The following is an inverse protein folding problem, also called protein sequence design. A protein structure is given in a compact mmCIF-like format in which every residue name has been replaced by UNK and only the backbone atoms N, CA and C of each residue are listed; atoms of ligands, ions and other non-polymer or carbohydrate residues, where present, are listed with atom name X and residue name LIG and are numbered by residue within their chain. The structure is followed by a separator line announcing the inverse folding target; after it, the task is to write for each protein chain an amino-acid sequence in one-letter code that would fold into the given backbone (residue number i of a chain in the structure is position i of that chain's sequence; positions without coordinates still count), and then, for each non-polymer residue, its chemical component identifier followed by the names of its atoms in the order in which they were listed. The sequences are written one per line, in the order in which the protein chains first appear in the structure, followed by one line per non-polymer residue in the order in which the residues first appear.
data_IF_387011668810
#
_entry.id   IF_387011668810
#
_cell.length_a   1.000
_cell.length_b   1.000
_cell.length_c   1.000
_cell.angle_alpha   90.00
_cell.angle_beta   90.00
_cell.angle_gamma   90.00
#
_symmetry.space_group_name_H-M   'P 1'
#
loop_
_entity.id
_entity.type
_entity.pdbx_description
1 polymer ?
#
# COMPACT_ATOMS: atom_id res chain seq x y z
N UNK A 1 -26.71 -34.32 -40.84
CA UNK A 1 -26.50 -34.15 -39.67
C UNK A 1 -24.89 -34.73 -38.82
N UNK A 2 -24.14 -34.07 -38.40
CA UNK A 2 -23.23 -34.20 -37.65
C UNK A 2 -23.40 -34.35 -36.12
N UNK A 3 -23.07 -35.06 -35.25
CA UNK A 3 -22.89 -34.80 -33.78
C UNK A 3 -21.68 -35.51 -33.40
N UNK A 4 -20.40 -34.59 -32.82
CA UNK A 4 -19.13 -35.05 -32.71
C UNK A 4 -19.28 -35.30 -31.09
N UNK A 5 -18.26 -36.00 -31.09
CA UNK A 5 -18.03 -36.77 -29.50
C UNK A 5 -17.05 -36.16 -28.38
N UNK A 6 -17.44 -35.46 -27.71
CA UNK A 6 -16.71 -35.04 -26.61
C UNK A 6 -16.89 -35.60 -25.20
N UNK A 7 -15.55 -36.66 -25.10
CA UNK A 7 -15.29 -37.47 -23.85
C UNK A 7 -14.56 -36.29 -22.73
N UNK A 8 -15.35 -36.07 -21.41
CA UNK A 8 -14.44 -35.43 -20.57
C UNK A 8 -13.57 -36.20 -19.50
N UNK A 9 -12.65 -35.89 -19.61
CA UNK A 9 -12.13 -36.66 -18.27
C UNK A 9 -10.18 -36.67 -18.36
N UNK A 10 -9.23 -35.90 -17.48
CA UNK A 10 -8.03 -36.40 -17.76
C UNK A 10 -7.84 -34.52 -17.20
N UNK A 11 -7.47 -34.21 -16.12
CA UNK A 11 -7.13 -33.24 -15.26
C UNK A 11 -5.11 -33.53 -15.56
N UNK A 12 -4.82 -31.74 -15.87
CA UNK A 12 -3.36 -31.62 -15.63
C UNK A 12 -3.15 -30.23 -14.62
N UNK A 13 -2.43 -30.54 -13.50
CA UNK A 13 -2.36 -29.27 -12.70
C UNK A 13 -1.20 -28.07 -13.72
N UNK A 14 -1.14 -26.75 -12.74
CA UNK A 14 0.22 -25.83 -12.94
C UNK A 14 -0.35 -25.01 -14.46
N UNK A 15 0.08 -23.74 -14.29
CA UNK A 15 0.62 -22.51 -13.52
C UNK A 15 0.07 -21.03 -13.61
N UNK A 16 0.08 -20.54 -12.83
CA UNK A 16 0.22 -19.37 -12.83
C UNK A 16 0.84 -18.19 -12.86
N UNK A 17 1.98 -19.27 -12.09
CA UNK A 17 3.30 -18.42 -11.72
C UNK A 17 3.99 -17.61 -13.05
N UNK A 18 3.86 -18.06 -13.87
CA UNK A 18 4.74 -17.54 -15.17
C UNK A 18 4.17 -16.15 -15.51
N UNK A 19 2.91 -15.70 -15.37
CA UNK A 19 2.23 -14.72 -15.94
C UNK A 19 2.52 -13.34 -14.87
N UNK A 20 2.26 -13.65 -13.50
CA UNK A 20 2.92 -12.69 -12.65
C UNK A 20 4.28 -12.23 -12.58
N UNK A 21 5.14 -13.23 -13.02
CA UNK A 21 6.38 -13.40 -13.61
C UNK A 21 7.07 -12.08 -14.68
N UNK A 22 6.21 -12.28 -15.65
CA UNK A 22 6.22 -12.01 -16.95
C UNK A 22 5.48 -10.20 -16.59
N UNK A 23 4.75 -10.29 -16.32
CA UNK A 23 4.01 -8.68 -15.72
C UNK A 23 4.69 -7.70 -15.02
N UNK A 24 5.35 -8.67 -13.64
CA UNK A 24 6.76 -7.68 -13.03
C UNK A 24 7.79 -7.10 -13.65
N UNK A 25 8.48 -8.02 -15.02
CA UNK A 25 9.65 -7.56 -15.56
C UNK A 25 9.25 -6.87 -16.36
N UNK A 26 8.20 -6.90 -16.97
CA UNK A 26 7.64 -5.77 -18.07
C UNK A 26 7.12 -3.91 -17.38
N UNK A 27 6.83 -4.50 -15.95
CA UNK A 27 6.95 -2.90 -15.16
C UNK A 27 8.44 -2.62 -15.07
N UNK A 28 9.71 -3.52 -14.67
CA UNK A 28 10.76 -2.80 -14.18
C UNK A 28 11.54 -2.13 -15.21
N UNK A 29 10.86 -2.90 -16.77
CA UNK A 29 11.66 -2.42 -18.01
C UNK A 29 11.43 -1.34 -18.45
N UNK A 30 9.97 -0.30 -17.56
CA UNK A 30 9.35 0.66 -18.18
C UNK A 30 9.59 1.79 -16.96
N UNK A 31 10.09 1.18 -15.63
CA UNK A 31 10.33 1.86 -14.55
C UNK A 31 11.61 2.40 -14.18
N UNK A 32 12.44 2.76 -15.18
CA UNK A 32 13.88 3.51 -15.45
C UNK A 32 15.58 2.42 -14.44
N UNK A 33 16.14 2.83 -15.03
CA UNK A 33 17.60 2.21 -14.39
C UNK A 33 17.59 2.32 -13.12
N UNK A 34 17.05 2.97 -11.94
CA UNK A 34 16.98 3.43 -10.74
C UNK A 34 16.40 2.67 -10.04
N UNK A 35 15.06 1.83 -10.45
CA UNK A 35 14.24 0.86 -9.41
C UNK A 35 15.51 -0.09 -9.11
N UNK A 36 15.51 -0.31 -7.88
CA UNK A 36 16.52 -1.82 -7.24
C UNK A 36 15.28 -2.78 -6.99
N UNK A 37 14.33 -2.60 -6.59
CA UNK A 37 13.12 -4.27 -7.04
C UNK A 37 11.94 -3.01 -6.39
N UNK A 38 11.32 -3.93 -7.66
CA UNK A 38 9.35 -3.95 -7.31
C UNK A 38 8.89 -5.38 -6.87
N UNK A 39 7.62 -4.56 -5.73
CA UNK A 39 7.46 -6.55 -4.72
C UNK A 39 6.09 -5.72 -4.55
N UNK A 40 5.22 -7.03 -5.15
CA UNK A 40 3.53 -6.90 -4.48
C UNK A 40 3.55 -6.43 -2.96
N UNK A 41 2.23 -6.39 -2.25
CA UNK A 41 2.07 -6.02 -0.91
C UNK A 41 0.75 -6.52 -0.90
N UNK A 42 0.64 -7.74 -0.15
CA UNK A 42 -0.66 -8.89 -0.35
C UNK A 42 -1.24 -8.17 0.33
N UNK A 43 -2.88 -7.58 -0.19
CA UNK A 43 -3.85 -6.69 0.44
C UNK A 43 -4.95 -7.68 -0.42
N UNK A 44 -5.89 -8.15 0.16
CA UNK A 44 -7.04 -8.70 -0.11
C UNK A 44 -8.18 -7.83 -0.61
N UNK A 45 -7.60 -6.75 -1.23
CA UNK A 45 -8.68 -5.18 -1.62
C UNK A 45 -8.56 -4.41 -0.03
N UNK A 46 -8.15 -4.25 0.57
CA UNK A 46 -8.91 -4.17 1.63
C UNK A 46 -7.86 -2.49 2.61
N UNK A 47 -7.76 -2.03 1.32
CA UNK A 47 -7.31 -0.75 1.10
C UNK A 47 -6.11 -0.37 2.08
N UNK A 48 -5.33 -1.16 2.69
CA UNK A 48 -4.13 -0.82 3.25
C UNK A 48 -2.42 -0.96 2.55
N UNK A 49 -2.88 -1.21 1.00
CA UNK A 49 -1.53 -1.13 0.54
C UNK A 49 -0.47 0.19 0.54
N UNK A 50 -0.83 0.90 0.71
CA UNK A 50 0.31 2.41 0.49
C UNK A 50 1.32 2.04 2.18
N UNK A 51 0.19 2.03 3.45
CA UNK A 51 0.94 1.48 4.58
C UNK A 51 1.66 0.02 4.58
N UNK A 52 0.85 -0.94 3.53
CA UNK A 52 1.84 -2.12 3.85
C UNK A 52 3.26 -1.76 3.09
N UNK A 53 3.26 -1.07 2.12
CA UNK A 53 4.63 -1.09 1.14
C UNK A 53 5.50 0.08 2.36
N UNK A 54 5.14 0.54 3.16
CA UNK A 54 5.94 1.57 4.45
C UNK A 54 6.92 0.74 5.27
N UNK A 55 5.32 -0.65 5.47
CA UNK A 55 5.82 -1.70 6.63
C UNK A 55 6.92 -2.59 6.29
N UNK A 56 6.55 -3.03 5.18
CA UNK A 56 7.72 -3.66 4.11
C UNK A 56 8.98 -3.17 4.31
N UNK A 57 9.40 -2.07 3.74
CA UNK A 57 10.04 -0.57 3.52
C UNK A 57 10.80 -0.76 4.91
N UNK A 58 9.58 -0.98 6.05
CA UNK A 58 10.59 -0.65 6.95
C UNK A 58 11.36 -2.22 8.19
N UNK A 59 11.15 -3.11 7.20
CA UNK A 59 11.30 -4.66 7.86
C UNK A 59 10.37 -4.96 8.41
N UNK A 60 8.91 -4.78 8.69
CA UNK A 60 8.05 -4.74 9.50
C UNK A 60 6.85 -6.04 9.42
N UNK A 61 6.58 -6.73 9.73
CA UNK A 61 5.22 -7.97 9.76
C UNK A 61 4.30 -7.40 8.44
N UNK A 62 4.36 -8.55 7.46
CA UNK A 62 3.75 -8.28 5.95
C UNK A 62 2.47 -8.37 6.75
N UNK A 63 1.61 -8.91 7.60
CA UNK A 63 0.77 -9.06 8.02
C UNK A 63 -0.11 -8.12 9.01
N UNK A 64 0.31 -7.55 9.76
CA UNK A 64 0.00 -6.12 10.74
C UNK A 64 0.77 -4.71 10.98
N UNK A 65 2.08 -4.95 10.14
CA UNK A 65 3.17 -4.04 10.19
C UNK A 65 2.33 -2.87 9.65
N UNK A 66 1.63 -2.72 9.09
CA UNK A 66 0.55 -1.90 8.59
C UNK A 66 0.07 -0.79 9.69
N UNK A 67 -0.36 -1.47 10.55
CA UNK A 67 -1.00 -1.18 12.08
C UNK A 67 -0.16 -0.42 12.64
N UNK A 68 1.28 -1.01 12.59
CA UNK A 68 2.30 -0.18 13.43
C UNK A 68 2.57 1.84 12.47
N UNK A 69 2.82 0.91 11.56
CA UNK A 69 2.91 2.13 10.62
C UNK A 69 1.52 3.57 11.02
N UNK A 70 0.70 3.00 10.89
CA UNK A 70 -0.51 4.23 11.23
C UNK A 70 -0.55 4.84 12.48
N UNK A 71 -0.14 3.65 13.73
CA UNK A 71 0.03 4.22 15.28
C UNK A 71 0.57 4.93 15.18
N UNK A 72 1.73 4.83 14.88
CA UNK A 72 3.04 5.72 14.51
C UNK A 72 2.90 6.96 14.33
N UNK A 73 2.20 7.31 13.04
CA UNK A 73 1.63 8.29 12.42
C UNK A 73 0.60 8.82 13.08
N UNK A 74 -0.32 8.48 13.81
CA UNK A 74 -1.42 9.31 14.59
C UNK A 74 -0.84 9.41 16.00
N UNK A 75 -0.01 8.80 16.47
CA UNK A 75 0.72 9.35 18.04
C UNK A 75 1.31 10.65 17.09
N UNK A 76 2.27 10.33 16.03
CA UNK A 76 3.20 12.30 15.47
C UNK A 76 2.05 13.39 15.71
N UNK A 77 1.32 13.08 14.60
CA UNK A 77 -0.20 14.21 14.70
C UNK A 77 -0.37 14.70 16.07
N UNK A 78 -1.21 13.36 16.47
CA UNK A 78 -1.48 14.03 17.84
C UNK A 78 -0.62 14.62 18.74
N UNK A 79 0.52 14.20 18.61
CA UNK A 79 1.68 14.73 19.73
C UNK A 79 1.61 16.18 19.44
N UNK A 80 2.02 16.14 17.73
CA UNK A 80 2.38 17.63 17.50
C UNK A 80 1.02 18.65 16.83
N UNK A 81 0.11 18.14 17.32
CA UNK A 81 -1.18 18.96 16.99
C UNK A 81 -0.97 20.31 16.10
N UNK A 82 -0.73 21.38 17.31
CA UNK A 82 -0.91 22.44 17.01
C UNK A 82 0.29 23.09 15.25
N UNK A 83 1.17 22.01 15.46
CA UNK A 83 2.30 22.52 14.47
C UNK A 83 1.99 21.98 13.05
N UNK A 84 0.90 20.85 12.93
CA UNK A 84 0.69 20.09 11.87
C UNK A 84 -0.48 21.18 11.20
N UNK A 85 -1.70 21.49 12.58
CA UNK A 85 -2.74 22.30 11.76
C UNK A 85 -2.24 23.45 11.45
N UNK A 86 -0.96 24.40 11.88
CA UNK A 86 -0.24 25.26 11.03
C UNK A 86 0.36 25.09 9.56
N UNK A 87 0.48 23.46 9.28
CA UNK A 87 1.53 23.14 8.07
C UNK A 87 0.10 23.08 7.21
N UNK A 88 -0.45 22.05 7.49
CA UNK A 88 -1.67 22.04 6.83
C UNK A 88 -2.81 22.68 6.63
N UNK A 89 -3.10 22.97 7.96
CA UNK A 89 -4.59 23.78 7.65
C UNK A 89 -5.26 23.12 8.61
N UNK A 90 -6.68 23.66 9.46
CA UNK A 90 -6.98 22.96 10.74
C UNK A 90 -7.83 21.65 9.32
N UNK A 91 -8.77 22.23 8.60
CA UNK A 91 -9.53 21.36 7.54
C UNK A 91 -8.77 20.00 7.33
N UNK A 92 -7.73 20.47 6.69
CA UNK A 92 -6.46 19.33 5.75
C UNK A 92 -5.84 18.47 7.17
N UNK A 93 -5.84 19.02 8.08
CA UNK A 93 -5.28 18.20 9.22
C UNK A 93 -6.08 17.03 9.88
N UNK A 94 -7.89 17.50 9.88
CA UNK A 94 -8.36 16.28 10.39
C UNK A 94 -8.56 15.43 9.65
N UNK A 95 -8.68 15.55 7.80
CA UNK A 95 -8.34 14.43 6.98
C UNK A 95 -7.53 13.61 6.98
N UNK A 96 -6.45 14.53 7.12
CA UNK A 96 -5.23 13.21 7.36
C UNK A 96 -5.36 12.47 8.47
N UNK A 97 -5.91 12.88 9.92
CA UNK A 97 -6.13 12.19 11.15
C UNK A 97 -6.95 10.92 10.48
N UNK A 98 -8.37 11.24 9.95
CA UNK A 98 -8.94 10.54 9.18
C UNK A 98 -8.31 9.11 8.24
N UNK A 99 -7.63 9.40 7.61
CA UNK A 99 -7.06 8.71 6.65
C UNK A 99 -6.18 7.92 7.51
N UNK A 100 -4.78 8.25 8.55
CA UNK A 100 -4.49 7.59 9.24
C UNK A 100 -5.22 6.76 10.84
N UNK A 101 -5.99 7.25 11.24
CA UNK A 101 -6.74 6.57 11.89
C UNK A 101 -8.05 5.24 11.83
N UNK A 102 -8.23 5.40 10.47
CA UNK A 102 -9.15 4.84 9.89
C UNK A 102 -9.08 3.12 10.16
N UNK A 103 -9.66 2.39 10.74
CA UNK A 103 -9.79 1.39 10.94
C UNK A 103 -10.35 0.09 10.27
N UNK A 104 -10.19 -1.43 10.48
CA UNK A 104 -10.49 -2.05 9.15
C UNK A 104 -11.64 -2.44 8.42
N UNK A 105 -12.53 -2.16 9.20
CA UNK A 105 -13.32 -2.28 8.43
C UNK A 105 -14.38 -1.05 7.80
N UNK A 106 -13.42 0.37 7.75
CA UNK A 106 -13.59 1.15 7.17
C UNK A 106 -12.46 1.73 6.18
N UNK A 107 -10.99 1.10 5.96
CA UNK A 107 -10.33 1.17 4.99
C UNK A 107 -10.28 0.51 3.53
N UNK A 108 -11.21 0.25 3.44
CA UNK A 108 -12.44 0.10 2.05
C UNK A 108 -12.69 1.30 1.44
N UNK A 109 -12.84 2.29 1.99
CA UNK A 109 -13.74 3.47 1.72
C UNK A 109 -12.08 4.09 1.53
N UNK A 110 -12.18 5.28 -0.10
CA UNK A 110 -11.66 5.84 -0.66
C UNK A 110 -10.93 7.13 0.12
N UNK A 111 -11.91 7.14 1.38
CA UNK A 111 -11.09 8.33 2.80
C UNK A 111 -10.06 7.99 3.82
N UNK A 112 -10.11 6.57 3.42
CA UNK A 112 -8.93 6.08 4.18
C UNK A 112 -7.34 5.72 3.81
N UNK A 113 -7.85 5.95 2.10
CA UNK A 113 -6.19 5.37 1.47
C UNK A 113 -5.31 6.56 1.78
N UNK A 114 -4.01 6.14 1.13
CA UNK A 114 -3.09 6.85 1.87
C UNK A 114 -2.86 8.02 0.32
N UNK A 115 -2.70 9.04 0.24
CA UNK A 115 -2.47 10.15 -0.45
C UNK A 115 -0.91 10.60 -0.35
N UNK A 116 -0.20 9.97 -1.30
CA UNK A 116 1.23 10.42 -1.07
C UNK A 116 1.70 11.81 -0.49
N UNK A 117 0.87 13.34 -1.67
CA UNK A 117 1.38 14.46 -1.56
C UNK A 117 1.31 15.25 0.11
N UNK A 118 0.43 14.79 0.54
CA UNK A 118 0.20 15.44 1.93
C UNK A 118 0.40 14.69 2.92
N UNK A 119 1.07 13.32 3.20
CA UNK A 119 1.11 12.57 4.26
C UNK A 119 2.65 11.93 4.05
N UNK A 120 3.75 12.43 3.18
CA UNK A 120 5.01 12.24 3.06
C UNK A 120 5.78 12.81 4.19
N UNK A 121 5.65 14.22 4.47
CA UNK A 121 6.12 14.82 5.86
C UNK A 121 5.59 13.92 6.80
N UNK A 122 4.63 13.27 7.01
CA UNK A 122 3.85 12.54 8.54
C UNK A 122 4.26 11.13 8.36
N UNK A 123 4.99 10.35 7.30
CA UNK A 123 5.69 9.14 6.84
C UNK A 123 7.21 9.62 7.39
N UNK A 124 7.99 10.08 7.11
CA UNK A 124 9.30 10.95 7.72
C UNK A 124 9.87 10.93 8.94
N UNK A 125 8.55 12.15 9.47
CA UNK A 125 8.53 12.65 10.84
C UNK A 125 8.20 11.16 12.19
N UNK A 126 7.44 10.88 11.49
CA UNK A 126 6.51 9.70 12.48
C UNK A 126 7.57 8.50 12.32
N UNK A 127 8.51 7.98 11.10
CA UNK A 127 9.11 6.61 11.16
C UNK A 127 10.43 6.97 11.62
N UNK A 128 11.02 8.25 11.10
CA UNK A 128 12.03 8.57 11.12
C UNK A 128 13.23 8.30 10.05
N UNK A 129 12.34 8.58 8.63
CA UNK A 129 12.84 8.27 7.12
C UNK A 129 13.26 8.96 6.35
N UNK A 130 13.83 9.18 5.51
CA UNK A 130 13.33 9.58 4.36
C UNK A 130 12.70 8.84 2.99
N UNK A 131 11.97 9.97 3.10
CA UNK A 131 11.01 9.44 1.57
C UNK A 131 11.42 10.54 0.06
N UNK A 132 12.31 9.90 -0.86
CA UNK A 132 13.27 10.42 -1.96
C UNK A 132 11.62 10.29 -3.01
N UNK A 133 11.05 11.44 -3.62
CA UNK A 133 10.11 11.56 -4.63
C UNK A 133 11.33 11.30 -5.87
N UNK A 134 11.39 10.72 -7.14
CA UNK A 134 12.41 11.01 -8.00
C UNK A 134 12.05 10.96 -9.26
#
# INVERSE_FOLDING_TARGET
MSRFKRRCGGESPTTPLAASEAEGQLLVSVCNTHVDEIFNVDGDGDGHCGFRVVAKSLGLSDMDGWRHVRERMAKELMTNTNFGEDIYGITNFKKLLVIIQCDKDEATMDNCWMILPDIGHVISTSLNVMLVDI
#
